data_IF_152587206898
#
_entry.id   IF_152587206898
#
_cell.length_a   1.000
_cell.length_b   1.000
_cell.length_c   1.000
_cell.angle_alpha   90.00
_cell.angle_beta   90.00
_cell.angle_gamma   90.00
#
_symmetry.space_group_name_H-M   'P 1'
#
loop_
_entity.id
_entity.type
_entity.pdbx_description
1 polymer ?
#
# COMPACT_ATOMS: atom_id res chain seq x y z
N UNK A 1 10.14 5.22 34.16
CA UNK A 1 9.18 4.28 33.27
C UNK A 1 9.09 5.93 32.32
N UNK A 2 9.22 5.25 30.84
CA UNK A 2 8.96 6.22 29.69
C UNK A 2 7.52 6.44 29.53
N UNK A 3 7.44 7.54 29.72
CA UNK A 3 5.84 8.14 28.79
C UNK A 3 5.12 7.65 27.35
N UNK A 4 3.78 6.93 28.14
CA UNK A 4 3.50 6.53 26.66
C UNK A 4 2.94 7.77 25.62
N UNK A 5 3.62 7.08 24.59
CA UNK A 5 3.45 8.46 23.45
C UNK A 5 4.02 9.57 23.79
N UNK A 6 5.41 9.81 24.81
CA UNK A 6 6.05 10.99 24.74
C UNK A 6 6.70 10.91 23.62
N UNK A 7 7.77 12.17 23.59
CA UNK A 7 8.63 12.51 22.40
C UNK A 7 9.67 11.22 21.86
N UNK A 8 10.19 10.36 22.93
CA UNK A 8 11.19 9.31 22.47
C UNK A 8 10.21 7.86 22.60
N UNK A 9 8.91 8.10 22.14
CA UNK A 9 7.94 6.86 22.08
C UNK A 9 8.90 6.18 20.79
N UNK A 10 9.09 4.40 21.54
CA UNK A 10 9.84 3.67 20.35
C UNK A 10 11.27 3.71 20.48
N UNK A 11 11.94 4.92 20.98
CA UNK A 11 13.80 5.09 21.05
C UNK A 11 14.01 4.94 22.22
N UNK A 12 14.87 3.40 22.03
CA UNK A 12 15.37 3.37 23.49
C UNK A 12 16.62 4.02 23.58
N UNK A 13 17.54 4.15 22.49
CA UNK A 13 18.76 4.84 22.86
C UNK A 13 18.81 6.20 22.33
N UNK A 14 20.12 7.01 22.66
CA UNK A 14 20.19 8.33 22.63
C UNK A 14 20.51 8.44 21.44
N UNK A 15 21.10 7.49 20.36
CA UNK A 15 21.83 7.52 19.04
C UNK A 15 20.48 7.22 18.61
N UNK A 16 19.40 6.57 18.56
CA UNK A 16 17.94 6.66 18.35
C UNK A 16 17.35 7.86 18.55
N UNK A 17 17.62 8.38 19.68
CA UNK A 17 16.63 9.62 19.72
C UNK A 17 17.35 10.67 18.82
N UNK A 18 18.26 10.77 18.86
CA UNK A 18 19.10 11.64 17.49
C UNK A 18 18.82 11.53 16.14
N UNK A 19 19.17 9.81 15.71
CA UNK A 19 18.62 9.93 14.62
C UNK A 19 17.29 10.18 14.06
N UNK A 20 16.21 10.19 15.12
CA UNK A 20 14.85 10.14 14.51
C UNK A 20 14.50 11.67 14.83
N UNK A 21 15.06 12.47 16.19
CA UNK A 21 14.50 13.79 16.04
C UNK A 21 15.06 14.98 15.10
N UNK A 22 16.74 14.68 14.86
CA UNK A 22 17.21 15.62 13.83
C UNK A 22 17.58 15.35 12.90
N UNK A 23 17.24 13.68 11.97
CA UNK A 23 17.24 13.62 11.06
C UNK A 23 15.88 12.78 10.47
N UNK A 24 15.30 11.67 10.72
CA UNK A 24 14.68 11.03 10.08
C UNK A 24 13.08 12.19 10.18
N UNK A 25 12.59 12.68 11.21
CA UNK A 25 11.28 13.26 11.68
C UNK A 25 11.12 14.47 10.61
N UNK A 26 12.85 15.21 10.52
CA UNK A 26 12.24 16.42 9.36
C UNK A 26 12.24 16.26 7.65
N UNK A 27 12.10 14.86 7.55
CA UNK A 27 11.98 14.46 6.33
C UNK A 27 10.31 14.84 5.72
N UNK A 28 9.78 14.88 4.33
CA UNK A 28 8.97 14.97 3.89
C UNK A 28 8.18 13.71 3.98
N UNK A 29 6.82 13.38 3.28
CA UNK A 29 6.72 12.10 2.74
C UNK A 29 6.42 12.14 1.81
N UNK A 30 6.89 10.79 1.11
CA UNK A 30 6.12 10.43 -0.24
C UNK A 30 5.47 8.86 0.02
N UNK A 31 4.59 9.39 -0.11
CA UNK A 31 3.34 8.34 -0.29
C UNK A 31 2.99 7.17 -1.37
N UNK A 32 4.40 6.67 -1.52
CA UNK A 32 4.23 6.00 -3.24
C UNK A 32 2.95 4.61 -3.58
N UNK A 33 2.49 4.69 -2.53
CA UNK A 33 1.15 3.68 -2.96
C UNK A 33 0.33 3.97 -1.45
N UNK A 34 -0.93 4.22 -2.19
CA UNK A 34 -2.09 4.46 -1.06
C UNK A 34 -3.44 4.19 -1.84
N UNK A 35 -4.59 4.06 -0.90
CA UNK A 35 -6.42 3.55 -1.58
C UNK A 35 -6.89 5.19 -0.86
N UNK A 36 -6.33 5.80 -0.83
CA UNK A 36 -6.77 7.63 -0.77
C UNK A 36 -7.81 7.71 -1.97
N UNK A 37 -8.96 8.09 -1.53
CA UNK A 37 -9.83 8.28 -3.04
C UNK A 37 -9.96 10.29 -3.83
N UNK A 38 -9.33 9.58 -4.66
CA UNK A 38 -8.93 11.13 -5.14
C UNK A 38 -9.72 12.27 -5.43
N UNK A 39 -11.20 12.10 -5.38
CA UNK A 39 -12.21 13.02 -5.50
C UNK A 39 -12.25 13.92 -3.88
N UNK A 40 -11.82 13.43 -3.13
CA UNK A 40 -11.49 13.90 -1.45
C UNK A 40 -10.49 14.44 -1.39
N UNK A 41 -9.52 14.53 -2.20
CA UNK A 41 -8.28 15.63 -2.45
C UNK A 41 -8.92 16.66 -3.30
N UNK A 42 -9.26 16.41 -4.64
CA UNK A 42 -10.11 16.92 -5.54
C UNK A 42 -10.37 18.26 -4.99
N UNK A 43 -11.56 17.79 -4.56
CA UNK A 43 -12.74 18.82 -3.51
C UNK A 43 -12.51 19.32 -2.39
N UNK A 44 -11.26 18.92 -1.93
CA UNK A 44 -10.68 19.24 -0.55
C UNK A 44 -11.88 19.31 0.25
N UNK A 45 -12.00 17.95 0.45
CA UNK A 45 -12.91 16.98 0.98
C UNK A 45 -13.10 17.76 2.75
N UNK A 46 -14.12 17.60 3.70
CA UNK A 46 -13.96 18.08 4.79
C UNK A 46 -15.30 17.08 5.49
N UNK A 47 -14.22 16.47 6.00
CA UNK A 47 -14.49 15.04 6.98
C UNK A 47 -15.60 15.29 8.25
N UNK A 48 -16.66 14.81 8.08
CA UNK A 48 -18.08 15.39 9.23
C UNK A 48 -17.88 15.04 10.54
N UNK A 49 -16.94 13.67 10.71
CA UNK A 49 -16.59 13.32 12.01
C UNK A 49 -15.20 12.67 12.08
N UNK A 50 -14.87 12.11 13.23
CA UNK A 50 -13.49 11.58 13.59
C UNK A 50 -13.74 10.00 13.16
N UNK A 51 -15.19 9.50 13.07
CA UNK A 51 -15.56 8.33 12.85
C UNK A 51 -15.55 8.20 11.30
N UNK A 52 -15.84 9.12 10.78
CA UNK A 52 -15.63 9.18 9.34
C UNK A 52 -14.24 8.61 8.47
N UNK A 53 -13.56 9.43 9.52
CA UNK A 53 -12.06 9.53 8.82
C UNK A 53 -11.43 8.23 9.56
N UNK A 54 -11.49 7.79 10.11
CA UNK A 54 -11.37 6.76 11.31
C UNK A 54 -11.73 4.96 11.25
N UNK A 55 -12.86 5.44 10.92
CA UNK A 55 -13.99 3.74 10.33
C UNK A 55 -14.37 3.91 9.61
N UNK A 56 -14.32 4.54 8.39
CA UNK A 56 -15.01 4.38 6.73
C UNK A 56 -14.63 3.52 6.23
N UNK A 57 -13.31 3.19 6.42
CA UNK A 57 -12.60 1.95 5.71
C UNK A 57 -11.87 0.97 5.98
N UNK A 58 -11.36 1.19 7.33
CA UNK A 58 -10.94 0.36 8.18
C UNK A 58 -10.60 -0.97 9.29
N UNK A 59 -10.41 -1.81 8.00
CA UNK A 59 -10.85 -3.19 8.13
C UNK A 59 -9.78 -3.97 9.32
N UNK A 60 -8.94 -2.84 9.89
CA UNK A 60 -8.11 -3.28 10.98
C UNK A 60 -8.88 -3.22 12.34
N UNK A 61 -9.43 -2.36 12.50
CA UNK A 61 -10.36 -1.94 13.51
C UNK A 61 -11.58 -2.33 13.11
N UNK A 62 -12.31 -2.51 12.34
CA UNK A 62 -13.59 -3.61 12.42
C UNK A 62 -12.99 -5.07 12.61
N UNK A 63 -11.73 -5.22 12.36
CA UNK A 63 -11.55 -6.83 12.86
C UNK A 63 -11.57 -7.36 14.42
N UNK A 64 -10.66 -5.68 14.75
CA UNK A 64 -10.54 -5.91 16.42
C UNK A 64 -11.82 -5.34 17.21
N UNK A 65 -12.46 -4.48 16.44
CA UNK A 65 -14.70 -4.86 17.20
C UNK A 65 -15.06 -6.00 16.85
N UNK A 66 -14.98 -6.41 15.85
CA UNK A 66 -15.56 -7.86 16.34
C UNK A 66 -15.12 -8.85 16.94
N UNK A 67 -13.88 -9.10 16.72
CA UNK A 67 -12.77 -9.58 18.06
C UNK A 67 -13.27 -9.38 19.30
N UNK A 68 -13.59 -8.29 19.96
CA UNK A 68 -14.28 -7.36 20.96
C UNK A 68 -15.73 -7.79 21.56
N UNK A 69 -16.16 -8.49 20.27
CA UNK A 69 -17.80 -8.78 20.35
C UNK A 69 -18.94 -7.90 20.40
N UNK A 70 -17.95 -6.80 19.34
CA UNK A 70 -19.13 -5.84 18.69
C UNK A 70 -19.56 -5.99 17.22
N UNK A 71 -21.17 -5.98 17.62
CA UNK A 71 -21.69 -6.42 16.66
C UNK A 71 -21.57 -5.34 15.17
N UNK A 72 -22.05 -6.34 14.32
CA UNK A 72 -21.46 -5.60 12.99
C UNK A 72 -22.19 -4.45 12.49
N UNK A 73 -23.02 -4.12 13.03
CA UNK A 73 -24.21 -2.81 12.40
C UNK A 73 -23.11 -1.55 13.07
N UNK A 74 -21.94 -1.47 14.32
CA UNK A 74 -21.34 -0.58 14.67
C UNK A 74 -19.70 -1.09 13.82
N UNK A 75 -19.66 -1.68 13.15
CA UNK A 75 -18.55 -2.09 12.47
C UNK A 75 -18.86 -0.93 10.82
N UNK A 76 -19.56 -1.45 10.00
CA UNK A 76 -19.58 -1.34 8.62
C UNK A 76 -20.96 -1.13 8.84
N UNK A 77 -22.09 -1.09 9.52
CA UNK A 77 -23.41 -0.71 9.19
C UNK A 77 -23.98 0.74 8.93
N UNK A 78 -24.85 1.11 8.47
CA UNK A 78 -25.62 2.42 7.21
C UNK A 78 -26.25 2.86 8.70
N UNK A 79 -27.30 2.20 9.59
CA UNK A 79 -28.34 2.69 10.47
C UNK A 79 -27.98 2.90 12.08
N UNK A 80 -26.43 2.69 12.46
CA UNK A 80 -25.89 3.54 13.23
C UNK A 80 -25.18 4.44 12.94
N UNK A 81 -25.29 5.74 14.07
CA UNK A 81 -24.92 7.21 14.24
C UNK A 81 -23.03 6.71 14.47
N UNK A 82 -22.61 8.10 14.08
CA UNK A 82 -21.18 8.30 13.81
C UNK A 82 -20.56 8.03 15.50
N UNK A 83 -21.21 8.15 16.28
CA UNK A 83 -21.10 8.72 17.77
C UNK A 83 -21.45 6.73 18.67
N UNK A 84 -22.16 5.74 17.96
CA UNK A 84 -22.53 4.90 18.20
C UNK A 84 -21.12 4.06 17.96
N UNK A 85 -20.85 4.44 17.06
CA UNK A 85 -19.61 3.51 16.56
C UNK A 85 -18.39 3.77 16.97
N UNK A 86 -17.86 4.91 16.86
CA UNK A 86 -17.16 5.50 17.98
C UNK A 86 -16.97 4.76 19.40
N UNK A 87 -17.70 4.98 20.38
CA UNK A 87 -18.07 4.61 21.53
C UNK A 87 -17.90 2.90 21.32
N UNK A 88 -18.28 2.66 20.33
CA UNK A 88 -18.08 1.11 20.21
C UNK A 88 -16.48 0.81 20.62
N UNK A 89 -15.74 1.51 19.12
CA UNK A 89 -14.49 1.59 19.07
C UNK A 89 -13.82 1.79 20.22
N UNK A 90 -13.97 2.97 21.02
CA UNK A 90 -13.14 3.46 22.47
C UNK A 90 -13.35 2.35 23.44
N UNK A 91 -14.56 1.60 23.62
CA UNK A 91 -14.91 0.33 24.55
C UNK A 91 -13.61 -0.95 23.38
N UNK A 92 -13.55 -0.66 22.93
CA UNK A 92 -12.37 -1.42 21.99
C UNK A 92 -11.25 -1.55 22.76
N UNK A 93 -10.70 -0.19 22.44
CA UNK A 93 -9.34 0.14 22.34
C UNK A 93 -9.01 -0.59 23.75
N UNK A 94 -9.37 0.02 24.34
CA UNK A 94 -8.49 -0.98 26.13
C UNK A 94 -7.95 -2.34 25.77
N UNK A 95 -9.43 -2.84 24.74
CA UNK A 95 -8.65 -4.66 25.13
C UNK A 95 -7.58 -4.66 23.77
N UNK A 96 -7.20 -4.04 23.10
CA UNK A 96 -6.21 -3.32 22.18
C UNK A 96 -4.80 -3.61 22.16
N UNK A 97 -4.30 -3.75 23.73
CA UNK A 97 -2.92 -3.55 24.58
C UNK A 97 -2.35 -5.18 23.55
N UNK A 98 -0.60 -4.49 23.67
CA UNK A 98 0.04 -5.04 22.44
C UNK A 98 -0.28 -5.10 21.12
N UNK A 99 -1.56 -5.32 20.43
CA UNK A 99 -1.72 -5.13 19.12
C UNK A 99 -1.71 -3.61 18.89
N UNK A 100 -1.34 -3.45 17.65
CA UNK A 100 -0.72 -1.62 16.58
C UNK A 100 -1.78 -1.10 16.94
N UNK A 101 -3.29 -1.37 16.25
CA UNK A 101 -3.66 -0.68 16.98
C UNK A 101 -4.20 0.39 18.55
N UNK A 102 -3.31 -0.41 19.30
CA UNK A 102 -3.46 1.11 20.89
C UNK A 102 -2.31 1.70 20.40
N UNK A 103 -1.43 1.77 19.61
CA UNK A 103 -0.24 2.87 19.38
C UNK A 103 -0.68 3.42 17.80
N UNK A 104 -1.06 3.14 16.73
CA UNK A 104 -1.65 3.57 15.90
C UNK A 104 -2.68 5.01 16.19
N UNK A 105 -3.94 4.10 16.83
CA UNK A 105 -5.08 5.07 17.40
C UNK A 105 -4.57 6.03 18.51
N UNK A 106 -3.80 6.33 19.68
CA UNK A 106 -2.87 7.14 19.83
C UNK A 106 -1.87 8.11 19.53
N UNK A 107 -1.27 7.65 18.48
CA UNK A 107 -0.48 8.26 17.62
C UNK A 107 -0.98 8.85 16.98
N UNK A 108 -2.36 8.61 15.92
CA UNK A 108 -3.25 9.46 15.25
C UNK A 108 -3.73 10.78 16.19
N UNK A 109 -4.09 10.48 17.51
CA UNK A 109 -4.92 11.43 17.70
C UNK A 109 -3.86 12.31 18.79
N UNK A 110 -2.45 12.50 19.11
CA UNK A 110 -1.85 13.19 19.20
C UNK A 110 -1.28 14.19 18.20
N UNK A 111 -1.00 12.94 17.03
CA UNK A 111 -0.42 13.98 15.97
C UNK A 111 -0.98 14.57 14.77
N UNK A 112 -2.06 14.56 14.70
CA UNK A 112 -3.68 15.05 14.46
C UNK A 112 -3.70 15.78 15.24
N UNK A 113 -4.27 15.69 16.10
CA UNK A 113 -5.38 16.65 17.25
C UNK A 113 -4.71 17.21 18.29
N UNK A 114 -3.44 16.55 19.02
CA UNK A 114 -2.73 17.37 20.05
C UNK A 114 -3.43 16.16 21.17
N UNK A 115 -3.96 15.37 21.19
CA UNK A 115 -5.04 15.00 22.14
C UNK A 115 -3.92 13.46 22.60
N UNK A 116 -3.11 13.85 24.34
CA UNK A 116 -2.75 12.96 24.84
C UNK A 116 -3.17 12.01 25.91
N UNK A 117 -4.80 12.22 25.74
CA UNK A 117 -5.28 11.44 26.60
C UNK A 117 -5.66 10.30 25.77
N UNK A 118 -5.56 9.26 27.26
CA UNK A 118 -5.66 7.55 26.52
C UNK A 118 -7.42 7.68 26.24
N UNK A 119 -7.86 6.99 24.80
CA UNK A 119 -9.17 6.58 24.79
C UNK A 119 -9.54 5.33 25.21
N UNK A 120 -11.05 5.60 26.00
CA UNK A 120 -11.43 4.55 26.71
C UNK A 120 -12.87 5.14 26.78
N UNK A 121 -13.81 4.15 27.64
CA UNK A 121 -14.80 4.50 27.66
C UNK A 121 -15.60 5.73 28.46
N UNK A 122 -14.40 6.23 29.36
CA UNK A 122 -14.89 7.52 30.66
C UNK A 122 -14.06 8.47 29.15
N UNK A 123 -12.82 8.57 28.37
CA UNK A 123 -12.53 9.90 27.94
C UNK A 123 -13.13 9.86 26.12
N UNK A 124 -14.20 8.45 26.13
CA UNK A 124 -14.58 8.43 24.33
C UNK A 124 -15.32 9.96 23.90
N UNK A 125 -16.65 10.82 25.04
CA UNK A 125 -17.08 11.70 24.67
C UNK A 125 -16.33 12.70 24.67
N UNK A 126 -15.53 13.43 25.25
CA UNK A 126 -14.38 14.44 25.26
C UNK A 126 -13.79 14.54 24.32
N UNK A 127 -12.66 13.22 23.54
CA UNK A 127 -12.14 12.98 22.14
C UNK A 127 -12.87 12.85 21.75
N UNK A 128 -14.09 12.25 21.38
CA UNK A 128 -14.87 12.67 19.77
C UNK A 128 -15.09 14.02 19.89
N UNK A 129 -15.59 15.23 21.11
CA UNK A 129 -16.52 16.71 21.04
C UNK A 129 -15.10 17.52 20.34
N UNK A 130 -13.27 16.89 21.18
CA UNK A 130 -12.75 17.66 20.21
C UNK A 130 -12.11 17.75 19.07
N UNK A 131 -12.17 16.50 18.92
CA UNK A 131 -11.70 15.92 17.29
C UNK A 131 -12.56 16.28 16.40
N UNK A 132 -14.08 16.21 16.81
CA UNK A 132 -14.99 16.95 15.33
C UNK A 132 -15.12 18.45 15.73
N UNK A 133 -14.85 19.27 16.73
CA UNK A 133 -14.56 20.43 16.81
C UNK A 133 -13.36 20.99 16.18
N UNK A 134 -12.25 20.52 15.55
CA UNK A 134 -11.14 20.36 15.17
C UNK A 134 -10.98 20.05 13.19
N UNK A 135 -12.10 19.29 13.37
CA UNK A 135 -12.51 18.87 12.45
C UNK A 135 -13.50 19.59 11.48
N UNK A 136 -13.86 20.50 12.25
CA UNK A 136 -14.79 21.35 11.46
C UNK A 136 -13.64 22.69 10.81
N UNK A 137 -12.30 23.07 10.95
CA UNK A 137 -11.92 23.86 10.50
C UNK A 137 -10.95 23.15 9.31
N UNK A 138 -11.34 24.41 8.14
CA UNK A 138 -10.34 24.25 7.06
C UNK A 138 -9.04 23.82 6.89
N UNK A 139 -8.12 23.41 8.23
CA UNK A 139 -6.97 22.63 8.58
C UNK A 139 -6.92 21.61 9.12
N UNK A 140 -8.46 20.79 8.68
CA UNK A 140 -8.22 19.14 8.77
C UNK A 140 -9.34 18.76 7.72
N UNK A 141 -9.24 19.58 6.62
CA UNK A 141 -9.82 19.26 5.43
C UNK A 141 -8.44 18.15 4.69
N UNK A 142 -9.18 17.08 3.65
CA UNK A 142 -8.40 16.23 2.98
C UNK A 142 -7.04 16.89 2.37
N UNK A 143 -6.83 18.03 1.99
CA UNK A 143 -5.51 18.62 1.54
C UNK A 143 -5.19 19.42 2.80
N UNK A 144 -5.30 19.85 3.89
CA UNK A 144 -5.32 20.10 5.77
C UNK A 144 -4.43 19.01 6.12
N UNK A 145 -4.66 17.89 6.12
CA UNK A 145 -4.54 17.09 6.85
C UNK A 145 -2.85 16.48 5.93
N UNK A 146 -2.51 16.93 4.29
CA UNK A 146 -1.75 16.35 3.75
C UNK A 146 -0.65 17.72 3.68
N UNK A 147 -1.19 19.04 3.97
CA UNK A 147 -0.35 19.60 4.47
C UNK A 147 0.59 19.45 6.05
N UNK A 148 -0.39 18.94 7.09
CA UNK A 148 0.18 19.06 8.23
C UNK A 148 1.09 17.67 8.40
N UNK A 149 0.98 16.65 7.99
CA UNK A 149 2.00 15.82 7.73
C UNK A 149 3.42 15.99 6.84
N UNK A 150 3.13 16.85 6.11
CA UNK A 150 4.35 17.27 5.24
C UNK A 150 4.65 16.36 3.84
N UNK A 151 3.86 16.02 3.32
CA UNK A 151 3.16 15.43 2.22
C UNK A 151 3.34 16.07 0.86
N UNK A 152 4.37 15.48 0.19
CA UNK A 152 4.98 15.82 -0.90
C UNK A 152 4.62 15.55 -2.14
N UNK A 153 4.45 13.71 -1.77
CA UNK A 153 3.82 12.89 -3.25
C UNK A 153 2.74 12.07 -2.38
N UNK A 154 1.58 11.69 -3.47
CA UNK A 154 0.47 10.58 -3.26
C UNK A 154 0.67 9.84 -4.45
N UNK A 155 0.74 8.47 -4.05
CA UNK A 155 0.23 7.90 -5.83
C UNK A 155 -0.97 7.07 -4.88
N UNK A 156 -1.87 7.33 -5.91
CA UNK A 156 -3.46 6.71 -5.39
C UNK A 156 -3.23 5.08 -6.06
N UNK A 157 -4.07 4.36 -6.12
CA UNK A 157 -4.49 3.23 -7.41
C UNK A 157 -5.66 3.04 -7.89
N UNK A 158 -5.54 2.84 -9.21
CA UNK A 158 -6.17 3.15 -10.14
C UNK A 158 -6.44 2.51 -11.22
N UNK A 159 -8.09 2.15 -11.68
CA UNK A 159 -7.82 1.11 -12.70
C UNK A 159 -8.12 1.15 -14.29
N UNK A 160 -7.31 0.89 -15.02
CA UNK A 160 -7.20 1.29 -16.35
C UNK A 160 -8.54 1.60 -16.95
N UNK A 161 -9.25 1.07 -16.76
CA UNK A 161 -10.55 2.27 -16.99
C UNK A 161 -11.16 3.78 -16.59
N UNK A 162 -10.13 4.24 -15.26
CA UNK A 162 -10.81 5.15 -14.38
C UNK A 162 -10.21 6.21 -15.28
N UNK A 163 -11.12 7.11 -15.47
CA UNK A 163 -11.22 8.85 -15.96
C UNK A 163 -9.94 9.65 -15.64
N UNK A 164 -9.38 9.31 -14.48
CA UNK A 164 -8.71 10.65 -14.33
C UNK A 164 -9.08 11.61 -13.45
N UNK A 165 -10.17 12.10 -13.72
CA UNK A 165 -10.61 13.21 -13.44
C UNK A 165 -10.13 14.21 -12.44
N UNK A 166 -9.93 13.30 -11.19
CA UNK A 166 -9.72 13.86 -10.05
C UNK A 166 -8.39 14.22 -10.03
N UNK A 167 -7.56 13.32 -10.54
CA UNK A 167 -6.09 14.26 -10.83
C UNK A 167 -5.60 15.17 -11.45
N UNK A 168 -6.45 15.21 -12.66
CA UNK A 168 -6.71 16.07 -13.32
C UNK A 168 -6.57 17.58 -12.64
N UNK A 169 -7.96 17.58 -12.07
CA UNK A 169 -8.85 18.45 -11.52
C UNK A 169 -7.51 18.78 -10.17
N UNK A 170 -7.13 18.13 -9.37
CA UNK A 170 -5.95 18.39 -8.38
C UNK A 170 -5.22 18.77 -9.19
N UNK A 171 -4.39 18.64 -10.38
CA UNK A 171 -2.96 19.55 -10.83
C UNK A 171 -3.56 20.60 -11.19
N UNK A 172 -4.71 20.93 -12.11
CA UNK A 172 -5.25 22.24 -12.67
C UNK A 172 -5.56 23.02 -11.29
N UNK A 173 -5.79 22.78 -10.07
CA UNK A 173 -5.91 23.53 -9.02
C UNK A 173 -5.27 24.08 -8.51
N UNK A 174 -3.76 23.84 -8.98
CA UNK A 174 -2.19 24.38 -8.64
C UNK A 174 -1.94 23.81 -7.10
N UNK A 175 -2.82 22.89 -6.22
CA UNK A 175 -2.25 21.92 -5.46
C UNK A 175 -0.86 21.74 -5.39
N UNK A 176 0.28 22.14 -4.00
CA UNK A 176 1.26 22.07 -4.33
C UNK A 176 2.04 20.94 -4.03
N UNK A 177 1.25 20.16 -3.43
CA UNK A 177 1.10 18.23 -3.27
C UNK A 177 0.84 17.88 -4.36
N UNK A 178 1.33 16.71 -5.03
CA UNK A 178 1.05 16.01 -6.15
C UNK A 178 0.68 14.67 -6.20
N UNK A 179 -0.46 14.56 -6.58
CA UNK A 179 -1.56 13.45 -6.21
C UNK A 179 -1.34 12.81 -8.30
N UNK A 180 -0.88 11.77 -7.82
CA UNK A 180 -0.68 10.31 -9.43
C UNK A 180 -1.34 9.43 -9.19
N UNK A 181 -1.72 9.04 -10.53
CA UNK A 181 -2.53 7.74 -10.61
C UNK A 181 -1.04 6.39 -10.68
N UNK A 182 -2.03 5.90 -9.99
CA UNK A 182 -1.01 4.22 -10.17
C UNK A 182 -1.36 3.29 -11.35
N UNK A 183 -1.14 2.53 -12.22
CA UNK A 183 -1.37 1.55 -13.08
C UNK A 183 -1.75 0.28 -12.21
N UNK A 184 -2.96 -0.22 -11.92
CA UNK A 184 -3.74 -0.98 -11.34
C UNK A 184 -4.31 -2.26 -12.36
N UNK A 185 -3.86 -3.00 -13.28
CA UNK A 185 -4.83 -3.93 -14.00
C UNK A 185 -5.01 -4.66 -13.83
N UNK A 186 -5.17 -5.09 -12.71
CA UNK A 186 -5.82 -6.41 -11.76
C UNK A 186 -6.68 -6.81 -12.83
N UNK A 187 -7.93 -6.22 -12.65
CA UNK A 187 -9.77 -6.56 -13.52
C UNK A 187 -9.41 -7.51 -14.77
N UNK A 188 -8.50 -7.19 -15.50
CA UNK A 188 -7.65 -7.83 -16.77
C UNK A 188 -7.34 -8.84 -16.88
N UNK A 189 -6.50 -9.38 -15.43
CA UNK A 189 -6.36 -10.82 -15.02
C UNK A 189 -7.85 -11.72 -14.39
N UNK A 190 -8.65 -11.02 -14.27
CA UNK A 190 -9.68 -11.64 -13.30
C UNK A 190 -11.25 -12.52 -14.45
N UNK A 191 -10.37 -13.56 -14.81
CA UNK A 191 -11.06 -14.47 -15.81
C UNK A 191 -12.13 -16.08 -15.65
N UNK A 192 -11.88 -15.59 -13.97
CA UNK A 192 -12.50 -16.80 -13.04
C UNK A 192 -13.98 -16.56 -14.03
N UNK A 193 -14.88 -15.55 -13.62
CA UNK A 193 -16.04 -15.69 -13.99
C UNK A 193 -16.55 -14.66 -15.34
N UNK A 194 -16.89 -15.61 -16.75
CA UNK A 194 -16.98 -15.09 -18.00
C UNK A 194 -17.94 -13.20 -17.95
N UNK A 195 -19.11 -13.49 -17.12
CA UNK A 195 -19.57 -12.18 -17.24
C UNK A 195 -19.02 -11.22 -16.75
N UNK A 196 -18.15 -11.07 -15.63
CA UNK A 196 -17.56 -10.03 -14.85
C UNK A 196 -16.24 -9.85 -16.27
N UNK A 197 -15.80 -10.55 -16.42
CA UNK A 197 -14.43 -10.16 -17.40
C UNK A 197 -15.14 -9.88 -18.68
N UNK A 198 -16.33 -10.46 -19.03
CA UNK A 198 -16.83 -9.81 -20.50
C UNK A 198 -17.10 -8.04 -20.64
N UNK A 199 -18.20 -7.74 -19.13
CA UNK A 199 -18.45 -6.17 -18.68
C UNK A 199 -17.38 -5.24 -18.66
N UNK A 200 -16.27 -5.73 -18.07
CA UNK A 200 -15.23 -5.21 -18.04
C UNK A 200 -14.15 -4.97 -19.15
N UNK A 201 -14.04 -5.58 -19.87
CA UNK A 201 -13.84 -6.05 -21.66
C UNK A 201 -14.83 -4.79 -22.26
N UNK A 202 -16.08 -4.41 -22.46
CA UNK A 202 -16.88 -3.51 -22.95
C UNK A 202 -16.54 -2.71 -22.43
N UNK A 203 -16.47 -2.48 -21.44
CA UNK A 203 -15.75 -0.72 -20.68
C UNK A 203 -14.56 -0.63 -20.99
N UNK A 204 -13.92 -1.25 -20.55
CA UNK A 204 -12.68 -1.43 -21.63
C UNK A 204 -12.52 -0.27 -22.72
N UNK A 205 -13.41 -1.11 -23.91
CA UNK A 205 -13.10 -0.94 -25.06
C UNK A 205 -14.37 -0.19 -25.72
N UNK A 206 -15.12 0.94 -24.66
CA UNK A 206 -15.29 1.91 -24.36
C UNK A 206 -14.86 3.40 -24.11
N UNK A 207 -14.07 3.14 -22.43
CA UNK A 207 -13.59 4.17 -22.65
C UNK A 207 -11.90 4.20 -23.66
N UNK A 208 -11.29 3.27 -24.02
CA UNK A 208 -10.24 3.19 -24.67
C UNK A 208 -10.61 3.83 -26.32
N UNK A 209 -11.65 3.71 -26.67
CA UNK A 209 -12.60 4.18 -28.15
C UNK A 209 -11.52 2.66 -29.11
N UNK A 210 -11.56 1.79 -28.53
CA UNK A 210 -10.84 0.84 -29.75
C UNK A 210 -12.28 -0.24 -29.43
N UNK A 211 -12.41 -0.85 -30.94
CA UNK A 211 -13.58 -1.93 -30.74
C UNK A 211 -12.61 -3.19 -30.26
N UNK A 212 -12.73 -3.95 -29.30
CA UNK A 212 -11.89 -5.18 -28.83
C UNK A 212 -13.31 -6.17 -28.92
N UNK A 213 -12.26 -7.25 -30.17
CA UNK A 213 -13.06 -8.12 -30.72
C UNK A 213 -12.40 -9.21 -30.70
N UNK A 214 -10.69 -9.53 -30.21
CA UNK A 214 -10.25 -10.31 -30.00
C UNK A 214 -8.70 -10.06 -28.84
N UNK A 215 -8.06 -10.61 -28.48
CA UNK A 215 -6.96 -10.43 -28.06
C UNK A 215 -6.40 -9.21 -28.28
N UNK A 216 -5.69 -9.15 -29.30
CA UNK A 216 -4.94 -8.42 -30.13
C UNK A 216 -5.57 -6.51 -29.97
N UNK A 217 -6.69 -6.92 -29.97
CA UNK A 217 -7.56 -5.66 -29.40
C UNK A 217 -7.55 -4.87 -27.94
N UNK A 218 -7.82 -6.23 -27.53
CA UNK A 218 -7.29 -5.95 -25.95
C UNK A 218 -6.12 -5.43 -25.54
N UNK A 219 -5.04 -5.44 -26.02
CA UNK A 219 -4.07 -5.36 -25.19
C UNK A 219 -3.73 -4.12 -26.44
N UNK A 220 -4.26 -3.99 -27.58
CA UNK A 220 -4.01 -2.45 -28.11
C UNK A 220 -5.15 -1.12 -27.16
N UNK A 221 -6.19 -1.98 -26.69
CA UNK A 221 -6.85 -0.65 -25.61
C UNK A 221 -6.23 -0.45 -24.56
N UNK A 222 -5.72 -1.71 -23.88
CA UNK A 222 -4.60 -1.56 -22.79
C UNK A 222 -3.44 -0.52 -22.64
N UNK A 223 -2.93 -0.67 -24.11
CA UNK A 223 -2.00 -0.05 -24.40
C UNK A 223 -2.14 1.88 -24.58
N UNK A 224 -3.18 1.75 -25.13
CA UNK A 224 -4.01 3.35 -25.19
C UNK A 224 -4.06 4.03 -23.75
N UNK A 225 -4.64 2.87 -23.18
CA UNK A 225 -5.20 3.64 -21.90
C UNK A 225 -3.65 3.85 -21.24
N UNK A 226 -2.23 3.05 -20.72
CA UNK A 226 -1.07 3.30 -20.05
C UNK A 226 -1.20 4.24 -20.60
N UNK A 227 -0.45 4.67 -22.01
CA UNK A 227 -0.38 5.45 -22.69
C UNK A 227 -0.76 7.06 -21.79
N UNK A 228 -2.06 6.87 -22.17
CA UNK A 228 -2.94 8.03 -21.04
C UNK A 228 -2.61 7.93 -19.62
N UNK A 229 -2.21 7.05 -19.16
CA UNK A 229 -1.98 7.32 -17.77
C UNK A 229 -0.56 7.87 -17.91
N UNK A 230 0.51 7.75 -18.01
CA UNK A 230 1.41 8.12 -18.72
C UNK A 230 1.56 9.97 -18.84
N UNK A 231 0.84 9.97 -19.91
CA UNK A 231 0.30 11.39 -20.22
C UNK A 231 0.01 12.29 -18.58
N UNK A 232 -1.23 11.50 -17.74
CA UNK A 232 -1.43 12.22 -16.43
C UNK A 232 -0.49 11.86 -15.29
N UNK A 233 0.69 11.35 -15.43
CA UNK A 233 2.14 11.43 -15.02
C UNK A 233 2.33 10.23 -14.23
N UNK A 234 1.86 9.25 -14.25
CA UNK A 234 2.07 7.90 -13.86
C UNK A 234 2.80 7.43 -13.87
N UNK A 235 4.07 6.61 -12.81
CA UNK A 235 5.07 6.08 -12.52
C UNK A 235 5.52 4.61 -11.99
N UNK A 236 4.12 4.25 -11.82
CA UNK A 236 4.21 2.95 -11.03
C UNK A 236 3.21 2.18 -11.88
N UNK A 237 3.32 1.07 -12.10
CA UNK A 237 2.01 -0.39 -11.55
C UNK A 237 1.87 -0.80 -9.94
N UNK A 238 0.95 -1.05 -9.95
CA UNK A 238 0.64 -2.09 -8.67
C UNK A 238 -0.01 -3.01 -9.03
N UNK A 239 -0.14 -4.53 -8.29
CA UNK A 239 -0.83 -5.45 -8.63
C UNK A 239 -1.13 -6.01 -7.34
N UNK A 240 -2.42 -6.74 -7.18
CA UNK A 240 -3.13 -6.92 -6.08
C UNK A 240 -2.89 -9.09 -6.08
N UNK A 241 -2.06 -9.87 -5.97
CA UNK A 241 -2.30 -11.20 -6.87
C UNK A 241 -2.04 -12.18 -5.46
N UNK A 242 -2.63 -13.52 -5.58
CA UNK A 242 -2.75 -14.33 -4.64
C UNK A 242 -1.18 -14.84 -4.70
N UNK A 243 -0.30 -14.81 -5.77
CA UNK A 243 0.71 -15.66 -5.98
C UNK A 243 0.93 -15.79 -7.21
N UNK A 244 2.67 -15.29 -8.01
CA UNK A 244 2.87 -15.29 -9.09
C UNK A 244 2.79 -16.07 -10.29
N UNK A 245 2.73 -15.63 -11.12
CA UNK A 245 2.09 -16.59 -12.32
C UNK A 245 3.20 -16.78 -13.75
N UNK A 246 3.14 -17.89 -13.30
CA UNK A 246 4.33 -18.26 -14.43
C UNK A 246 4.28 -19.47 -14.97
N UNK A 247 3.11 -20.17 -15.89
CA UNK A 247 2.82 -21.28 -16.58
C UNK A 247 3.54 -21.25 -17.98
N UNK A 248 3.87 -22.16 -18.69
CA UNK A 248 4.11 -22.23 -20.13
C UNK A 248 3.22 -21.99 -20.56
N UNK A 249 3.15 -21.24 -21.80
CA UNK A 249 1.67 -21.13 -22.94
C UNK A 249 2.48 -20.76 -24.12
N UNK A 250 1.62 -21.08 -25.13
CA UNK A 250 2.05 -19.66 -26.66
C UNK A 250 1.25 -18.87 -27.08
N UNK A 251 1.17 -18.01 -28.18
CA UNK A 251 0.62 -17.11 -28.44
C UNK A 251 -1.00 -17.26 -28.97
N UNK A 252 -0.70 -17.96 -29.74
CA UNK A 252 -2.33 -19.25 -29.95
C UNK A 252 -2.91 -19.96 -28.69
N UNK A 253 -1.97 -19.98 -27.97
CA UNK A 253 -3.04 -20.57 -26.84
C UNK A 253 -4.09 -19.65 -25.95
N UNK A 254 -3.26 -18.23 -25.82
CA UNK A 254 -3.77 -17.35 -25.34
C UNK A 254 -5.18 -16.54 -25.77
N UNK A 255 -5.03 -16.35 -27.33
CA UNK A 255 -5.92 -15.96 -27.60
C UNK A 255 -7.21 -17.08 -27.88
N UNK A 256 -6.81 -18.45 -28.06
CA UNK A 256 -8.05 -19.23 -27.87
C UNK A 256 -8.96 -19.32 -26.69
N UNK A 257 -7.89 -19.11 -25.41
CA UNK A 257 -8.21 -18.81 -23.94
C UNK A 257 -9.30 -17.51 -23.92
N UNK A 258 -8.87 -16.44 -24.67
CA UNK A 258 -9.56 -14.90 -24.74
C UNK A 258 -10.59 -14.96 -25.33
N UNK A 259 -11.06 -15.77 -27.05
CA UNK A 259 -12.01 -15.94 -27.48
C UNK A 259 -12.60 -16.83 -26.56
N UNK A 260 -12.14 -17.93 -25.81
CA UNK A 260 -13.51 -18.68 -24.78
C UNK A 260 -14.03 -18.50 -23.76
N UNK A 261 -13.37 -17.17 -22.97
CA UNK A 261 -13.57 -16.67 -21.95
C UNK A 261 -14.82 -15.29 -22.49
N UNK A 262 -14.33 -14.74 -23.28
CA UNK A 262 -15.01 -13.60 -23.58
C UNK A 262 -16.02 -14.02 -24.81
N UNK A 263 -16.33 -15.15 -25.55
CA UNK A 263 -17.42 -16.20 -26.05
C UNK A 263 -18.35 -16.50 -24.63
N UNK A 264 -18.29 -16.06 -23.18
CA UNK A 264 -19.24 -16.69 -22.12
C UNK A 264 -18.80 -17.95 -21.94
N UNK A 265 -17.95 -18.67 -21.86
CA UNK A 265 -17.56 -20.15 -21.72
C UNK A 265 -16.22 -20.35 -20.44
N UNK A 266 -16.87 -20.70 -19.73
CA UNK A 266 -15.67 -21.12 -18.49
C UNK A 266 -14.86 -21.37 -18.72
N UNK A 267 -13.30 -20.98 -17.79
CA UNK A 267 -12.14 -21.78 -17.95
C UNK A 267 -12.01 -22.62 -17.07
N UNK A 268 -11.30 -23.63 -17.93
CA UNK A 268 -10.19 -24.24 -16.73
C UNK A 268 -9.32 -23.98 -15.70
N UNK A 269 -8.78 -24.66 -15.11
CA UNK A 269 -7.91 -23.80 -13.42
C UNK A 269 -6.68 -23.09 -14.14
N UNK A 270 -6.10 -24.32 -15.78
CA UNK A 270 -4.71 -24.15 -16.55
C UNK A 270 -5.05 -22.98 -17.03
N UNK A 271 -6.20 -22.94 -18.11
CA UNK A 271 -6.18 -21.94 -19.27
C UNK A 271 -6.31 -20.27 -17.89
N UNK A 272 -6.78 -20.44 -16.98
CA UNK A 272 -6.80 -19.31 -15.85
C UNK A 272 -5.16 -19.04 -15.68
N UNK A 273 -4.84 -19.79 -15.11
CA UNK A 273 -2.89 -19.72 -15.00
C UNK A 273 -1.86 -19.09 -16.04
N UNK A 274 -2.37 -19.96 -17.32
CA UNK A 274 -2.04 -19.72 -18.93
C UNK A 274 -2.32 -18.06 -18.50
N UNK A 275 -3.01 -17.25 -18.79
CA UNK A 275 -3.74 -16.43 -18.94
C UNK A 275 -3.18 -15.14 -18.07
N UNK A 276 -3.54 -15.59 -16.90
CA UNK A 276 -2.90 -14.82 -15.77
C UNK A 276 -0.88 -14.78 -15.97
N UNK A 277 -0.28 -15.72 -16.53
CA UNK A 277 1.34 -15.63 -16.72
C UNK A 277 1.73 -14.38 -17.90
N UNK A 278 0.58 -14.83 -18.43
CA UNK A 278 0.71 -13.99 -20.06
C UNK A 278 0.56 -12.96 -19.63
N UNK A 279 -0.53 -12.57 -19.23
CA UNK A 279 -0.76 -10.80 -19.05
C UNK A 279 0.04 -10.14 -17.86
N UNK A 280 0.88 -11.33 -16.65
CA UNK A 280 1.75 -10.73 -16.28
C UNK A 280 2.97 -10.24 -16.95
N UNK A 281 3.27 -10.47 -17.89
CA UNK A 281 4.44 -10.79 -19.11
C UNK A 281 4.23 -9.45 -19.63
N UNK A 282 3.22 -8.86 -20.18
CA UNK A 282 2.38 -8.20 -21.32
C UNK A 282 2.57 -6.91 -20.72
N UNK A 283 2.16 -6.90 -19.74
CA UNK A 283 1.91 -5.69 -18.61
C UNK A 283 3.39 -4.99 -18.00
N UNK A 284 4.06 -6.36 -17.64
CA UNK A 284 5.23 -5.58 -16.76
C UNK A 284 6.43 -5.44 -18.37
N UNK A 285 6.02 -5.65 -19.53
CA UNK A 285 7.04 -5.08 -20.61
C UNK A 285 6.27 -3.97 -21.18
N UNK A 286 5.32 -3.73 -21.16
CA UNK A 286 4.39 -2.23 -20.85
C UNK A 286 5.23 -1.11 -19.69
N UNK A 287 5.31 -1.67 -18.66
CA UNK A 287 5.52 -0.75 -17.68
C UNK A 287 7.26 -0.45 -18.17
N UNK A 288 7.87 -1.42 -18.55
CA UNK A 288 9.04 -1.23 -19.06
C UNK A 288 9.87 -0.32 -19.97
N UNK A 289 8.68 -0.32 -21.16
CA UNK A 289 8.74 0.36 -22.21
C UNK A 289 8.54 1.82 -21.86
N UNK A 290 7.64 2.66 -20.89
CA UNK A 290 7.89 3.67 -19.82
C UNK A 290 9.35 3.90 -18.49
N UNK A 291 9.31 2.89 -18.16
CA UNK A 291 10.55 3.43 -17.17
C UNK A 291 10.03 3.27 -16.05
N UNK A 292 8.57 2.68 -16.10
CA UNK A 292 7.78 2.44 -14.69
C UNK A 292 8.38 1.74 -13.40
N UNK A 293 8.31 1.59 -12.35
CA UNK A 293 8.31 1.05 -11.33
C UNK A 293 7.23 -0.12 -11.33
N UNK A 294 7.10 -1.44 -11.45
CA UNK A 294 6.23 -2.19 -11.17
C UNK A 294 6.02 -2.93 -9.27
N UNK A 295 4.89 -3.13 -9.11
CA UNK A 295 4.60 -3.24 -7.75
C UNK A 295 3.87 -4.61 -7.44
N UNK A 296 4.40 -5.58 -6.74
CA UNK A 296 3.69 -6.82 -6.36
C UNK A 296 3.26 -6.82 -4.78
N UNK A 297 1.95 -7.02 -4.82
CA UNK A 297 1.69 -6.83 -3.47
C UNK A 297 0.86 -8.56 -3.63
N UNK A 298 1.53 -9.69 -2.72
CA UNK A 298 1.41 -10.72 -2.83
C UNK A 298 1.15 -11.85 -1.65
N UNK A 299 0.19 -12.65 -1.46
CA UNK A 299 0.07 -13.54 -0.12
C UNK A 299 -0.81 -13.97 0.25
N UNK A 300 -1.92 -13.15 0.17
CA UNK A 300 -3.41 -12.92 0.30
C UNK A 300 -4.44 -13.75 0.35
N UNK A 301 -5.02 -14.78 1.21
CA UNK A 301 -5.96 -15.72 1.05
C UNK A 301 -7.03 -14.45 1.54
N UNK A 302 -8.34 -14.16 0.20
CA UNK A 302 -9.35 -12.96 0.27
C UNK A 302 -10.77 -13.46 0.84
N UNK A 303 -11.14 -13.22 1.40
CA UNK A 303 -12.67 -13.84 1.51
C UNK A 303 -13.11 -15.03 1.58
N UNK A 304 -11.91 -15.10 3.34
CA UNK A 304 -12.58 -16.43 3.46
C UNK A 304 -13.93 -16.78 4.15
N UNK A 305 -14.30 -15.83 5.23
CA UNK A 305 -15.87 -16.25 4.95
C UNK A 305 -16.70 -15.85 4.32
N UNK A 306 -17.04 -16.93 3.19
CA UNK A 306 -18.43 -16.36 2.30
C UNK A 306 -19.50 -15.61 3.01
N UNK A 307 -19.92 -16.39 4.05
CA UNK A 307 -20.83 -15.53 4.48
C UNK A 307 -21.30 -14.07 4.64
N UNK A 308 -20.17 -13.90 4.86
CA UNK A 308 -19.70 -12.56 5.14
C UNK A 308 -19.52 -11.72 3.94
N UNK A 309 -18.86 -12.04 3.11
CA UNK A 309 -18.90 -11.82 1.85
C UNK A 309 -19.99 -11.57 0.91
N UNK A 310 -20.83 -12.70 0.86
CA UNK A 310 -22.13 -11.99 0.48
C UNK A 310 -23.29 -10.85 0.84
N UNK A 311 -22.58 -10.61 2.23
CA UNK A 311 -23.45 -10.10 2.89
C UNK A 311 -22.84 -8.29 2.93
N UNK A 312 -21.88 -8.50 2.70
CA UNK A 312 -20.80 -7.34 3.14
C UNK A 312 -19.63 -6.77 2.16
N UNK A 313 -19.75 -7.96 0.87
CA UNK A 313 -19.03 -7.41 -0.31
C UNK A 313 -16.87 -7.70 -0.12
N UNK A 314 -15.94 -7.49 -0.61
CA UNK A 314 -14.49 -7.60 -0.42
C UNK A 314 -14.43 -6.24 0.60
N UNK A 315 -13.05 -6.75 0.97
CA UNK A 315 -12.24 -5.36 1.74
C UNK A 315 -12.59 -5.31 3.10
N UNK A 316 -13.47 -6.19 3.93
CA UNK A 316 -14.61 -5.74 5.05
C UNK A 316 -13.41 -6.59 5.92
N UNK A 317 -12.46 -7.18 6.02
CA UNK A 317 -11.88 -7.25 6.92
C UNK A 317 -11.94 -9.52 6.71
N UNK A 318 -11.79 -9.73 6.26
CA UNK A 318 -12.38 -11.56 6.26
C UNK A 318 -10.83 -11.68 5.77
N UNK A 319 -9.72 -11.53 5.48
CA UNK A 319 -8.98 -11.60 4.63
C UNK A 319 -7.93 -12.23 5.91
N UNK A 320 -6.87 -13.47 5.12
CA UNK A 320 -5.65 -13.77 5.82
C UNK A 320 -4.21 -13.94 5.24
N UNK A 321 -3.58 -14.28 5.46
CA UNK A 321 -2.04 -14.54 5.69
C UNK A 321 -2.66 -16.09 4.77
N UNK A 322 -2.03 -16.05 3.46
CA UNK A 322 -1.71 -17.42 2.50
C UNK A 322 -0.40 -18.11 2.99
N UNK A 323 0.03 -19.08 2.62
CA UNK A 323 0.80 -20.14 2.54
C UNK A 323 0.78 -20.57 1.21
N UNK A 324 1.85 -19.76 0.10
CA UNK A 324 1.43 -20.02 -1.59
C UNK A 324 3.06 -20.38 -1.54
N UNK A 325 3.50 -21.49 -2.03
CA UNK A 325 4.82 -21.73 -2.59
C UNK A 325 5.31 -21.10 -4.17
N UNK A 326 5.55 -19.74 -3.85
CA UNK A 326 5.11 -19.21 -4.75
C UNK A 326 7.03 -18.50 -5.50
N UNK A 327 7.86 -18.84 -4.85
CA UNK A 327 9.56 -18.86 -4.96
C UNK A 327 9.62 -19.08 -6.47
N UNK A 328 9.08 -20.32 -6.86
CA UNK A 328 9.50 -20.71 -8.04
C UNK A 328 8.92 -19.87 -9.48
N UNK A 329 8.03 -19.54 -9.26
CA UNK A 329 7.22 -18.83 -9.88
C UNK A 329 7.49 -17.30 -10.20
N UNK A 330 7.98 -16.51 -9.07
CA UNK A 330 8.31 -15.32 -8.83
C UNK A 330 9.76 -14.88 -9.81
N UNK A 331 10.60 -15.91 -9.38
CA UNK A 331 12.09 -16.60 -10.27
C UNK A 331 11.59 -16.48 -11.45
N UNK A 332 10.90 -17.59 -11.55
CA UNK A 332 10.43 -17.66 -13.39
C UNK A 332 9.94 -16.66 -14.31
N UNK A 333 9.11 -15.57 -13.49
CA UNK A 333 8.46 -14.86 -14.19
C UNK A 333 9.65 -13.58 -14.10
N UNK A 334 10.12 -13.19 -13.16
CA UNK A 334 11.59 -12.16 -13.27
C UNK A 334 12.12 -12.82 -14.22
N UNK A 335 12.51 -13.48 -14.46
CA UNK A 335 13.58 -14.30 -15.66
C UNK A 335 13.09 -14.34 -17.17
N UNK A 336 12.19 -14.34 -17.44
CA UNK A 336 11.01 -14.33 -18.38
C UNK A 336 11.53 -12.68 -18.60
N UNK A 337 11.46 -11.80 -18.26
CA UNK A 337 11.57 -10.47 -18.06
C UNK A 337 12.69 -9.65 -18.43
N UNK A 338 13.92 -10.56 -17.63
CA UNK A 338 15.13 -10.12 -16.90
C UNK A 338 15.97 -10.70 -18.72
N UNK A 339 15.76 -12.00 -19.11
CA UNK A 339 16.25 -12.60 -20.04
C UNK A 339 16.17 -11.82 -21.44
N UNK A 340 15.07 -11.13 -21.68
CA UNK A 340 14.85 -10.38 -22.97
C UNK A 340 15.07 -9.12 -22.35
N UNK A 341 15.98 -8.52 -21.41
CA UNK A 341 16.01 -7.23 -21.07
C UNK A 341 15.02 -6.26 -20.86
N UNK A 342 13.62 -6.90 -20.19
CA UNK A 342 12.23 -5.85 -20.13
C UNK A 342 12.27 -5.95 -18.31
N UNK A 343 13.14 -6.50 -17.66
CA UNK A 343 12.97 -6.23 -16.21
C UNK A 343 13.20 -4.34 -15.77
N UNK A 344 12.08 -3.89 -15.54
CA UNK A 344 11.91 -3.02 -14.95
C UNK A 344 12.44 -2.77 -13.75
N UNK A 345 12.61 -1.55 -12.84
CA UNK A 345 12.14 -1.08 -11.59
C UNK A 345 11.34 -2.18 -10.83
N UNK A 346 11.44 -2.82 -10.09
CA UNK A 346 10.27 -3.75 -9.35
C UNK A 346 10.26 -3.74 -7.20
N UNK A 347 9.28 -4.05 -6.83
CA UNK A 347 9.14 -4.08 -5.76
C UNK A 347 8.33 -5.14 -5.43
N UNK A 348 8.79 -6.07 -4.28
CA UNK A 348 8.21 -7.11 -3.77
C UNK A 348 7.60 -7.06 -2.52
N UNK A 349 6.27 -7.52 -2.31
CA UNK A 349 5.68 -7.10 -0.98
C UNK A 349 5.04 -8.66 -0.73
N UNK A 350 5.43 -8.69 0.73
CA UNK A 350 4.77 -10.54 1.34
C UNK A 350 3.95 -10.20 1.88
N UNK A 351 3.21 -10.75 2.32
CA UNK A 351 2.04 -10.31 3.32
C UNK A 351 2.39 -12.06 4.49
N UNK A 352 3.22 -13.14 3.66
CA UNK A 352 3.45 -14.44 4.89
C UNK A 352 5.20 -13.75 5.13
N UNK A 353 5.67 -13.15 6.54
CA UNK A 353 7.00 -13.33 7.03
C UNK A 353 7.47 -14.06 7.03
N UNK A 354 7.02 -15.68 6.76
CA UNK A 354 8.39 -17.01 6.39
C UNK A 354 8.60 -16.92 5.03
N UNK A 355 7.87 -16.10 4.45
CA UNK A 355 9.29 -14.92 2.98
C UNK A 355 10.03 -14.21 3.18
N UNK A 356 10.34 -13.84 4.31
CA UNK A 356 11.14 -12.65 3.98
C UNK A 356 12.85 -12.62 3.84
N UNK A 357 12.90 -14.13 4.22
CA UNK A 357 14.40 -14.17 3.56
C UNK A 357 14.93 -14.75 2.00
N UNK A 358 13.59 -15.60 1.54
CA UNK A 358 13.37 -15.39 0.08
C UNK A 358 13.39 -14.34 -0.26
N UNK A 359 12.63 -13.59 -0.49
CA UNK A 359 12.05 -12.45 -0.97
C UNK A 359 13.48 -11.30 -0.70
N UNK A 360 14.25 -11.50 -0.06
CA UNK A 360 15.54 -10.97 0.52
C UNK A 360 17.05 -11.66 -0.67
N UNK A 361 16.49 -12.71 -1.31
CA UNK A 361 17.53 -13.58 -1.83
C UNK A 361 16.92 -13.72 -2.96
N UNK A 362 15.50 -13.14 -3.43
CA UNK A 362 15.47 -13.51 -4.80
C UNK A 362 16.24 -12.19 -5.51
N UNK A 363 15.97 -11.17 -4.86
CA UNK A 363 16.00 -9.52 -5.22
C UNK A 363 17.42 -9.84 -5.67
N UNK A 364 18.28 -10.06 -5.20
CA UNK A 364 19.88 -9.84 -5.37
C UNK A 364 19.86 -10.94 -6.71
N UNK A 365 19.18 -11.24 -7.23
CA UNK A 365 19.11 -12.57 -8.16
C UNK A 365 19.45 -11.68 -9.50
N UNK A 366 18.53 -10.51 -9.40
CA UNK A 366 18.26 -9.61 -10.95
C UNK A 366 18.49 -8.20 -10.96
N UNK A 367 19.28 -7.97 -9.94
CA UNK A 367 20.39 -6.71 -9.82
C UNK A 367 21.20 -6.55 -10.87
N UNK A 368 20.84 -5.70 -11.57
CA UNK A 368 22.30 -5.36 -12.98
C UNK A 368 23.24 -4.42 -13.00
N UNK A 369 23.34 -3.26 -11.84
CA UNK A 369 23.67 -2.44 -11.53
C UNK A 369 23.28 -1.20 -12.17
N UNK A 370 22.26 -1.47 -13.25
CA UNK A 370 21.56 -0.01 -13.92
C UNK A 370 21.12 0.99 -13.13
N UNK A 371 20.38 0.68 -11.99
CA UNK A 371 19.77 1.62 -10.63
C UNK A 371 20.18 1.17 -9.75
N UNK A 372 20.57 1.65 -8.65
CA UNK A 372 20.95 1.26 -7.24
C UNK A 372 19.74 0.96 -6.28
N UNK A 373 19.38 -0.45 -6.16
CA UNK A 373 18.76 -1.25 -5.57
C UNK A 373 17.35 -1.09 -6.76
N UNK A 374 17.57 -2.00 -7.70
CA UNK A 374 16.07 -1.86 -9.15
C UNK A 374 15.53 -3.04 -8.67
N UNK A 375 15.47 -4.01 -7.92
CA UNK A 375 14.41 -4.84 -7.26
C UNK A 375 14.84 -4.89 -5.85
N UNK A 376 13.56 -3.87 -5.51
CA UNK A 376 13.32 -3.80 -3.65
C UNK A 376 12.66 -5.67 -3.21
N UNK A 377 12.96 -5.38 -1.47
CA UNK A 377 12.11 -5.87 -1.15
C UNK A 377 11.36 -4.72 -0.20
N UNK A 378 9.63 -4.69 -0.34
CA UNK A 378 9.23 -3.56 0.00
C UNK A 378 8.98 -3.60 1.33
N UNK A 379 8.49 -2.29 2.08
CA UNK A 379 7.88 -2.65 3.62
C UNK A 379 7.09 -3.60 3.93
N UNK A 380 7.20 -3.48 4.96
CA UNK A 380 6.22 -4.71 6.01
C UNK A 380 4.76 -4.00 5.62
N UNK A 381 4.23 -4.72 4.80
CA UNK A 381 2.53 -4.63 4.09
C UNK A 381 1.55 -5.89 5.21
N UNK A 382 0.64 -5.07 5.28
CA UNK A 382 -0.57 -5.50 5.79
C UNK A 382 -0.66 -6.66 6.52
N UNK A 383 -0.95 -7.09 7.45
CA UNK A 383 -0.65 -7.56 8.63
C UNK A 383 0.96 -7.17 9.55
N UNK A 384 1.64 -6.61 8.90
CA UNK A 384 3.31 -6.91 8.37
C UNK A 384 3.88 -5.24 9.18
N UNK A 385 2.67 -4.00 8.69
CA UNK A 385 3.00 -3.16 8.90
C UNK A 385 3.23 -2.22 10.34
N UNK A 386 3.77 -3.26 11.65
CA UNK A 386 3.76 -2.52 12.38
C UNK A 386 5.33 -3.58 13.24
N UNK A 387 5.52 -2.90 14.85
CA UNK A 387 6.95 -2.91 14.64
C UNK A 387 7.34 -4.17 14.49
N UNK A 388 6.99 -5.32 14.52
CA UNK A 388 7.96 -6.69 14.64
C UNK A 388 7.43 -6.71 13.65
N UNK A 389 6.93 -6.83 12.80
CA UNK A 389 6.76 -6.95 10.92
C UNK A 389 7.53 -5.91 10.48
N UNK A 390 7.72 -4.92 10.67
CA UNK A 390 8.72 -3.59 9.88
C UNK A 390 10.44 -4.30 10.33
N UNK A 391 10.52 -4.69 11.60
CA UNK A 391 12.10 -5.37 12.30
C UNK A 391 12.49 -6.12 11.55
N UNK A 392 11.33 -7.55 11.14
CA UNK A 392 11.36 -8.35 10.53
C UNK A 392 11.90 -8.62 8.92
N UNK A 393 11.18 -7.51 8.61
CA UNK A 393 11.19 -6.96 7.04
C UNK A 393 12.72 -6.03 6.80
N UNK A 394 13.06 -5.27 8.09
CA UNK A 394 14.20 -4.57 7.97
C UNK A 394 15.27 -5.53 8.01
N UNK A 395 15.83 -6.37 9.20
CA UNK A 395 16.70 -7.31 9.23
C UNK A 395 16.93 -8.59 8.20
N UNK A 396 15.89 -9.16 7.29
CA UNK A 396 15.91 -9.78 5.96
C UNK A 396 16.87 -8.96 5.11
N UNK A 397 16.29 -7.61 4.74
CA UNK A 397 16.90 -7.33 3.94
C UNK A 397 17.87 -6.60 4.28
N UNK A 398 18.43 -6.37 5.13
CA UNK A 398 19.74 -5.82 5.53
C UNK A 398 20.84 -6.80 5.64
N UNK A 399 20.40 -7.98 6.19
CA UNK A 399 21.54 -8.74 6.27
C UNK A 399 21.85 -9.86 5.03
N UNK A 400 20.81 -9.69 3.60
CA UNK A 400 20.49 -10.57 2.92
C UNK A 400 20.73 -9.72 1.35
N UNK A 401 20.76 -7.90 1.82
CA UNK A 401 20.62 -7.18 0.91
C UNK A 401 21.43 -5.77 0.79
N UNK A 402 20.84 -4.51 0.83
CA UNK A 402 21.39 -3.39 1.02
C UNK A 402 20.16 -2.52 1.59
N UNK A 403 20.37 -2.89 3.14
CA UNK A 403 19.37 -1.24 3.58
C UNK A 403 19.30 -0.15 2.85
N UNK A 404 20.82 0.62 2.89
CA UNK A 404 20.82 1.44 2.74
C UNK A 404 19.97 2.25 1.25
N UNK A 405 20.03 1.09 0.67
CA UNK A 405 18.93 1.46 -0.78
C UNK A 405 17.53 1.06 -1.29
N UNK A 406 17.06 1.05 0.47
CA UNK A 406 15.63 0.84 0.83
C UNK A 406 14.73 1.91 0.10
N UNK A 407 14.14 2.24 -0.32
CA UNK A 407 12.47 2.56 -0.97
C UNK A 407 11.65 3.54 0.10
N UNK A 408 11.87 2.76 1.73
CA UNK A 408 10.80 3.68 2.53
C UNK A 408 9.41 2.93 2.95
N UNK A 409 8.66 3.55 3.70
CA UNK A 409 7.63 3.03 4.10
C UNK A 409 6.70 3.73 3.50
N UNK A 410 5.60 2.90 3.07
CA UNK A 410 3.91 3.46 2.35
C UNK A 410 2.70 3.31 3.25
N UNK A 411 2.09 4.15 2.78
CA UNK A 411 0.74 4.18 4.34
C UNK A 411 -0.10 2.97 3.84
N UNK A 412 -0.26 2.32 2.59
CA UNK A 412 -0.96 1.35 1.82
C UNK A 412 -2.64 1.50 2.24
N UNK A 413 -3.20 2.90 2.84
CA UNK A 413 -4.16 2.94 3.39
C UNK A 413 -4.76 3.82 2.48
N UNK A 414 -6.80 3.71 2.98
CA UNK A 414 -8.05 4.56 2.92
C UNK A 414 -7.66 5.72 3.56
N UNK A 415 -7.26 6.06 5.01
CA UNK A 415 -7.27 7.36 5.16
C UNK A 415 -6.84 7.71 6.05
N UNK A 416 -7.17 9.29 5.77
CA UNK A 416 -5.90 10.99 5.86
C UNK A 416 -5.06 10.85 7.20
N UNK A 417 -5.46 10.08 8.29
CA UNK A 417 -5.27 9.90 9.64
C UNK A 417 -4.03 9.14 9.31
N UNK A 418 -3.60 8.20 8.28
CA UNK A 418 -2.92 7.17 8.52
C UNK A 418 -1.70 7.55 8.20
N UNK A 419 -0.75 9.16 7.63
CA UNK A 419 0.46 8.76 7.49
C UNK A 419 1.39 9.27 8.85
N UNK A 420 0.93 8.80 10.05
CA UNK A 420 1.41 8.87 11.37
C UNK A 420 2.44 7.64 11.14
N UNK A 421 1.99 6.56 10.55
CA UNK A 421 2.09 5.18 10.03
C UNK A 421 4.13 5.33 9.35
N UNK A 422 4.26 6.48 8.44
CA UNK A 422 5.66 6.89 8.67
C UNK A 422 6.32 7.17 9.65
N UNK A 423 5.77 8.14 10.34
CA UNK A 423 6.60 8.16 11.89
C UNK A 423 7.03 7.00 12.79
N UNK A 424 5.83 6.00 12.76
CA UNK A 424 5.76 5.15 13.17
C UNK A 424 7.02 4.06 12.47
N UNK A 425 7.54 3.87 11.55
CA UNK A 425 8.34 3.31 10.45
C UNK A 425 9.66 4.06 10.80
N UNK A 426 9.54 4.99 10.28
CA UNK A 426 11.11 6.27 10.83
C UNK A 426 11.68 5.99 12.69
N UNK A 427 10.61 5.62 13.48
CA UNK A 427 11.05 5.40 14.98
C UNK A 427 11.40 4.16 14.54
N UNK A 428 11.12 3.10 14.51
CA UNK A 428 11.42 1.81 14.45
C UNK A 428 13.17 1.50 14.06
N UNK A 429 12.57 2.54 12.32
CA UNK A 429 14.20 2.19 11.59
C UNK A 429 15.28 2.96 12.66
N UNK A 430 14.97 3.67 13.22
CA UNK A 430 16.25 4.97 13.82
C UNK A 430 16.38 4.13 15.12
N UNK A 431 15.49 3.45 15.81
CA UNK A 431 15.85 2.35 17.33
C UNK A 431 16.24 1.16 16.86
N UNK A 432 16.50 0.62 15.59
CA UNK A 432 17.13 -0.36 14.90
C UNK A 432 18.48 -0.23 14.76
N UNK A 433 18.69 0.69 13.93
CA UNK A 433 20.02 1.37 13.86
C UNK A 433 21.29 2.21 15.35
N UNK A 434 20.21 2.68 16.20
CA UNK A 434 20.47 3.26 17.26
C UNK A 434 20.71 2.53 17.73
N UNK A 435 20.38 1.00 18.17
CA UNK A 435 20.82 -0.11 19.05
C UNK A 435 22.00 -0.49 18.46
N UNK A 436 22.33 -0.72 17.12
CA UNK A 436 23.22 -1.54 16.72
C UNK A 436 24.71 -0.65 16.66
N UNK A 437 24.79 0.97 16.53
CA UNK A 437 25.80 1.90 17.06
C UNK A 437 25.92 1.92 18.49
N UNK A 438 25.06 1.60 19.05
CA UNK A 438 25.28 1.63 20.52
C UNK A 438 25.39 0.19 21.09
N UNK A 439 25.48 -0.94 20.60
CA UNK A 439 25.97 -1.97 20.75
C UNK A 439 27.43 -2.36 20.43
N UNK A 440 27.75 -1.55 19.34
CA UNK A 440 29.39 -1.63 18.61
C UNK A 440 29.32 -2.28 17.69
N UNK A 441 28.09 -2.84 16.83
CA UNK A 441 27.82 -3.35 15.59
C UNK A 441 28.06 -2.45 14.36
N UNK A 442 27.81 -1.05 14.73
CA UNK A 442 28.21 -0.32 13.73
C UNK A 442 28.79 0.43 14.27
N UNK A 443 30.19 0.90 13.82
CA UNK A 443 31.48 1.72 14.28
C UNK A 443 30.68 3.38 14.73
N UNK A 444 31.05 3.98 15.51
CA UNK A 444 30.42 5.23 15.58
C UNK A 444 31.20 6.49 14.96
N UNK A 445 32.50 5.42 14.55
CA UNK A 445 32.49 6.79 13.32
C UNK A 445 31.72 6.87 11.80
N UNK A 446 31.04 5.83 12.04
CA UNK A 446 30.16 5.88 10.68
C UNK A 446 28.49 6.67 11.12
N UNK A 447 28.51 7.87 12.08
CA UNK A 447 27.53 7.94 12.26
C UNK A 447 26.71 8.85 11.12
N UNK A 448 28.01 9.81 10.78
CA UNK A 448 27.52 10.69 9.22
C UNK A 448 26.78 9.55 8.14
N UNK A 449 27.01 8.72 8.10
CA UNK A 449 26.75 7.63 6.79
C UNK A 449 25.06 7.23 7.59
N UNK A 450 25.12 6.86 8.95
CA UNK A 450 23.64 6.44 9.50
C UNK A 450 22.85 7.63 9.68
N UNK A 451 23.30 8.49 9.79
CA UNK A 451 22.31 9.83 9.41
C UNK A 451 21.74 10.18 8.43
N UNK A 452 23.43 10.04 7.38
CA UNK A 452 22.31 10.06 5.80
C UNK A 452 20.99 8.92 5.47
N UNK A 453 21.66 7.64 5.96
CA UNK A 453 20.76 6.09 5.28
C UNK A 453 19.23 6.56 6.03
N UNK A 454 19.40 7.00 7.24
CA UNK A 454 18.03 7.55 7.65
C UNK A 454 17.20 7.97 7.20
N UNK A 455 17.88 9.16 6.60
CA UNK A 455 17.48 10.36 5.89
C UNK A 455 16.81 9.83 4.27
N UNK A 456 17.61 9.36 3.28
CA UNK A 456 17.47 8.16 2.42
C UNK A 456 16.34 7.56 2.22
N UNK A 457 16.45 6.42 3.38
CA UNK A 457 15.09 5.43 3.44
C UNK A 457 14.06 6.26 3.48
N UNK A 458 13.73 7.48 4.92
CA UNK A 458 13.04 7.82 5.17
C UNK A 458 12.14 8.78 4.28
N UNK A 459 12.80 9.40 3.11
CA UNK A 459 12.78 10.43 2.07
C UNK A 459 13.93 10.15 0.54
N UNK A 460 14.80 10.53 0.29
CA UNK A 460 15.33 10.32 -0.76
C UNK A 460 15.42 9.68 -1.90
N UNK A 461 15.84 8.08 -0.71
CA UNK A 461 15.48 7.07 -1.65
C UNK A 461 14.60 6.73 -2.74
N UNK A 462 13.21 6.95 -2.34
CA UNK A 462 11.92 7.19 -2.77
C UNK A 462 11.95 8.05 -3.80
N UNK A 463 12.19 9.36 -3.63
CA UNK A 463 12.27 10.61 -4.61
C UNK A 463 13.19 10.59 -5.94
N UNK A 464 14.35 9.68 -5.59
CA UNK A 464 15.34 9.47 -6.51
C UNK A 464 14.73 8.18 -7.45
N UNK A 465 14.69 6.87 -6.54
CA UNK A 465 13.82 5.86 -7.16
C UNK A 465 13.01 5.90 -8.47
N UNK A 466 11.67 6.44 -8.22
CA UNK A 466 10.31 6.93 -9.14
C UNK A 466 10.76 8.52 -9.53
N UNK A 467 11.82 9.17 -9.00
CA UNK A 467 11.60 10.28 -10.20
C UNK A 467 10.57 11.53 -10.04
N UNK A 468 10.08 11.62 -8.39
CA UNK A 468 9.30 12.66 -7.95
C UNK A 468 9.25 14.01 -8.64
#
# INVERSE_FOLDING_TARGET
MKKFMGKDFLLQTETAQELYHEHASKMPIIDYHCHLVPQMVADDYQFKSITEIWLGGDHYKWRAMRSNGVEERFCTGKDTSDWEKFEKWAETVPYTLRNPLYHWTHLELKTAFGIDKILNPKTAREIYDECNDKLASPEYSARGMMRRYHVEVVCTTDDPIDSLEYHIKTRESGFEIKMLPTWRPDKVMAVEIPSDFRAYVEKLSEISEVDISDFDDMITALRKRHDYFADQGCKLSDHGIEEFYAEEYTDGEIKAIFNKIYGGSELTKEEVLKFKSAMLIILGEMDWEKGWTQQFHYGAIRNNNSRMFKLLGPDTGFDSIGEFMTAKAMSKFLDRLNSKGRLTKTILYNLNPCANEMIATMIGNFQDGSIPGKIQFGSGWWFLDQKDGMEKQLNALSLLGLLSRFVGMLTDSRSFLSYPRHEYFRRTLCNLLGRDVESGEIPASEMDRVCQMVKDISYFNAKNFFQF
#
